data_IF_315718928831
#
_entry.id   IF_315718928831
#
_cell.length_a   1.000
_cell.length_b   1.000
_cell.length_c   1.000
_cell.angle_alpha   90.00
_cell.angle_beta   90.00
_cell.angle_gamma   90.00
#
_symmetry.space_group_name_H-M   'P 1'
#
loop_
_entity.id
_entity.type
_entity.pdbx_description
1 polymer ?
#
# COMPACT_ATOMS: atom_id res chain seq x y z
N UNK A 1 15.95 20.57 10.56
CA UNK A 1 15.40 19.89 8.98
C UNK A 1 15.87 18.92 8.87
N UNK A 2 16.31 17.53 9.41
CA UNK A 2 16.56 16.38 9.24
C UNK A 2 15.52 15.68 9.68
N UNK A 3 14.26 16.34 10.26
CA UNK A 3 13.09 15.67 10.51
C UNK A 3 12.40 15.81 9.16
N UNK A 4 12.40 17.24 8.40
CA UNK A 4 11.30 17.22 7.51
C UNK A 4 11.87 16.13 5.95
N UNK A 5 13.19 16.07 5.95
CA UNK A 5 13.51 15.00 5.52
C UNK A 5 13.36 13.52 5.32
N UNK A 6 13.72 13.46 7.24
CA UNK A 6 13.00 12.39 6.98
C UNK A 6 11.34 11.86 6.65
N UNK A 7 10.49 12.30 7.08
CA UNK A 7 9.42 12.83 6.51
C UNK A 7 9.25 12.56 5.49
N UNK A 8 9.65 12.94 3.91
CA UNK A 8 9.69 13.18 2.68
C UNK A 8 10.16 12.06 2.22
N UNK A 9 11.37 11.59 2.62
CA UNK A 9 12.01 10.23 2.29
C UNK A 9 11.07 8.61 2.87
N UNK A 10 10.47 8.96 3.52
CA UNK A 10 9.13 8.28 4.61
C UNK A 10 8.13 7.66 3.14
N UNK A 11 7.73 8.71 3.12
CA UNK A 11 6.65 9.01 2.16
C UNK A 11 6.99 9.07 0.64
N UNK A 12 8.02 9.13 0.58
CA UNK A 12 8.55 8.41 -0.89
C UNK A 12 8.29 7.24 -1.23
N UNK A 13 9.22 6.85 -0.15
CA UNK A 13 9.38 5.40 0.07
C UNK A 13 7.85 4.61 -0.37
N UNK A 14 7.03 4.97 0.33
CA UNK A 14 5.87 4.56 0.79
C UNK A 14 4.85 4.53 -0.56
N UNK A 15 4.76 5.84 -1.10
CA UNK A 15 4.63 5.66 -2.64
C UNK A 15 5.34 5.22 -3.48
N UNK A 16 6.27 4.41 -3.79
CA UNK A 16 6.94 3.72 -4.61
C UNK A 16 6.46 2.13 -4.11
N UNK A 17 6.64 1.75 -2.61
CA UNK A 17 6.30 0.47 -2.37
C UNK A 17 5.15 0.27 -3.19
N UNK A 18 3.94 1.09 -2.74
CA UNK A 18 2.51 1.07 -3.12
C UNK A 18 2.20 0.99 -4.41
N UNK A 19 3.16 1.57 -5.35
CA UNK A 19 3.02 1.54 -6.94
C UNK A 19 3.69 0.23 -7.23
N UNK A 20 4.91 -0.09 -6.85
CA UNK A 20 5.20 -1.52 -7.17
C UNK A 20 4.43 -2.62 -6.64
N UNK A 21 3.22 -2.75 -5.71
CA UNK A 21 2.89 -3.48 -5.24
C UNK A 21 1.81 -3.74 -6.38
N UNK A 22 1.08 -2.78 -6.70
CA UNK A 22 0.18 -2.44 -8.07
C UNK A 22 0.60 -3.05 -9.23
N UNK A 23 1.87 -2.73 -9.28
CA UNK A 23 2.57 -3.63 -10.67
C UNK A 23 3.09 -4.95 -10.46
N UNK A 24 3.22 -5.39 -9.31
CA UNK A 24 3.42 -6.95 -8.68
C UNK A 24 1.68 -7.43 -8.98
N UNK A 25 0.58 -7.07 -8.88
CA UNK A 25 -0.66 -7.48 -8.70
C UNK A 25 -0.93 -8.03 -10.40
N UNK A 26 -0.57 -6.64 -10.90
CA UNK A 26 -0.59 -6.40 -12.93
C UNK A 26 0.14 -7.75 -13.05
N UNK A 27 1.25 -8.28 -12.86
CA UNK A 27 2.02 -8.72 -13.35
C UNK A 27 1.46 -10.63 -13.06
N UNK A 28 1.35 -10.66 -11.80
CA UNK A 28 0.70 -11.83 -11.09
C UNK A 28 -0.76 -12.41 -12.14
N UNK A 29 -1.57 -11.42 -12.40
CA UNK A 29 -3.16 -11.84 -12.94
C UNK A 29 -2.63 -11.77 -13.94
N UNK A 30 -1.51 -11.55 -15.02
CA UNK A 30 -1.52 -11.42 -16.90
C UNK A 30 -0.56 -12.63 -17.36
N UNK A 31 0.83 -13.43 -15.95
CA UNK A 31 1.26 -13.81 -16.38
C UNK A 31 1.10 -15.76 -16.10
N UNK A 32 1.23 -16.26 -17.33
CA UNK A 32 0.64 -17.57 -17.01
C UNK A 32 2.06 -18.62 -16.98
N UNK A 33 3.09 -17.75 -16.33
CA UNK A 33 4.10 -18.70 -16.24
C UNK A 33 4.82 -19.17 -14.12
N UNK A 34 4.26 -20.17 -13.60
CA UNK A 34 3.50 -20.03 -12.43
C UNK A 34 4.79 -20.06 -11.17
N UNK A 35 5.92 -20.27 -12.43
CA UNK A 35 7.26 -19.83 -11.43
C UNK A 35 7.30 -18.18 -11.07
N UNK A 36 7.36 -17.69 -12.27
CA UNK A 36 7.04 -16.01 -12.26
C UNK A 36 6.09 -15.45 -11.14
N UNK A 37 5.13 -16.10 -11.17
CA UNK A 37 3.72 -16.28 -10.15
C UNK A 37 4.07 -15.79 -8.95
N UNK A 38 4.39 -17.18 -8.40
CA UNK A 38 4.98 -17.37 -7.34
C UNK A 38 6.24 -16.55 -6.31
N UNK A 39 7.40 -16.02 -7.42
CA UNK A 39 8.40 -15.14 -6.97
C UNK A 39 7.75 -14.06 -6.97
N UNK A 40 6.89 -12.88 -7.99
CA UNK A 40 6.34 -12.47 -7.36
C UNK A 40 5.28 -12.29 -6.64
N UNK A 41 4.93 -13.42 -6.08
CA UNK A 41 4.16 -13.51 -4.83
C UNK A 41 4.61 -13.15 -3.68
N UNK A 42 5.78 -13.72 -4.11
CA UNK A 42 6.50 -13.82 -2.36
C UNK A 42 7.66 -12.25 -2.12
N UNK A 43 7.73 -11.46 -3.62
CA UNK A 43 8.31 -10.21 -3.46
C UNK A 43 6.88 -9.41 -2.36
N UNK A 44 5.69 -9.79 -3.19
CA UNK A 44 4.85 -8.71 -2.75
C UNK A 44 4.54 -8.72 -1.88
N UNK A 45 4.25 -10.32 -0.92
CA UNK A 45 4.38 -10.83 0.54
C UNK A 45 5.27 -9.64 1.17
N UNK A 46 6.79 -9.87 1.07
CA UNK A 46 7.66 -9.00 1.65
C UNK A 46 7.58 -7.67 1.32
N UNK A 47 7.08 -7.17 0.39
CA UNK A 47 7.12 -5.19 0.41
C UNK A 47 5.53 -4.75 0.93
N UNK A 48 4.45 -5.66 1.56
CA UNK A 48 3.20 -5.42 2.01
C UNK A 48 3.63 -5.36 3.44
N UNK A 49 4.41 -6.48 3.90
CA UNK A 49 4.77 -6.17 5.52
C UNK A 49 5.81 -4.94 5.31
N UNK A 50 7.27 -4.55 4.70
CA UNK A 50 7.49 -3.55 4.87
C UNK A 50 6.88 -2.30 4.70
N UNK A 51 5.83 -2.18 3.57
CA UNK A 51 5.06 -0.96 3.83
C UNK A 51 3.81 -0.56 4.92
N UNK A 52 3.44 -1.34 5.09
CA UNK A 52 2.80 -1.59 6.51
C UNK A 52 3.48 -1.19 7.70
N UNK A 53 4.53 -1.59 8.12
CA UNK A 53 5.71 -1.27 9.18
C UNK A 53 5.95 0.14 9.09
N UNK A 54 6.77 0.53 7.70
CA UNK A 54 6.64 1.47 7.78
C UNK A 54 5.54 2.79 7.80
N UNK A 55 3.88 2.21 7.15
CA UNK A 55 2.98 3.18 7.91
C UNK A 55 3.18 3.50 9.07
N UNK A 56 3.16 2.17 9.84
CA UNK A 56 3.00 2.31 11.22
C UNK A 56 3.92 3.52 12.08
N UNK A 57 4.98 3.74 11.49
CA UNK A 57 6.10 4.29 12.14
C UNK A 57 5.91 5.90 11.50
N UNK A 58 5.43 5.79 10.05
CA UNK A 58 5.07 7.27 9.70
C UNK A 58 3.89 7.58 10.37
N UNK A 59 2.84 7.01 10.60
CA UNK A 59 1.90 7.21 11.72
C UNK A 59 2.15 7.55 12.86
N UNK A 60 2.61 6.96 13.77
CA UNK A 60 3.40 7.38 14.99
C UNK A 60 4.08 8.79 15.01
N UNK A 61 5.11 9.30 14.08
CA UNK A 61 5.75 10.35 13.73
C UNK A 61 4.79 11.18 13.25
N UNK A 62 3.35 11.01 12.73
CA UNK A 62 2.88 12.13 11.94
C UNK A 62 3.33 12.67 11.04
N UNK A 63 4.11 11.72 10.42
CA UNK A 63 4.71 12.08 8.51
C UNK A 63 3.60 11.64 7.95
N UNK A 64 2.62 10.80 8.58
CA UNK A 64 1.71 10.24 7.02
C UNK A 64 0.34 10.89 7.27
N UNK A 65 -0.76 11.70 6.68
CA UNK A 65 -1.64 11.70 7.14
C UNK A 65 -2.25 10.71 5.74
N UNK A 66 -3.09 9.96 5.85
CA UNK A 66 -4.05 9.30 5.10
C UNK A 66 -4.54 10.09 4.50
N UNK A 67 -4.70 9.55 3.12
CA UNK A 67 -5.77 10.95 2.00
C UNK A 67 -7.21 10.33 2.74
N UNK A 68 -7.88 11.37 3.59
CA UNK A 68 -8.98 11.37 4.43
C UNK A 68 -8.98 10.27 4.88
N UNK A 69 -9.49 10.02 6.57
CA UNK A 69 -9.68 8.92 7.26
C UNK A 69 -11.08 8.44 6.41
N UNK A 70 -11.24 7.41 5.63
CA UNK A 70 -12.31 7.61 5.66
C UNK A 70 -13.30 7.29 6.42
N UNK A 71 -14.52 8.23 6.47
CA UNK A 71 -15.54 8.50 7.64
C UNK A 71 -16.17 6.78 7.41
N UNK A 72 -16.47 6.65 8.63
CA UNK A 72 -17.47 5.42 8.89
C UNK A 72 -18.72 5.42 7.48
N UNK A 73 -19.38 6.70 7.55
CA UNK A 73 -19.88 7.15 6.31
C UNK A 73 -19.74 6.24 4.65
N UNK A 74 -18.27 6.88 5.01
CA UNK A 74 -17.86 6.56 3.15
C UNK A 74 -17.53 4.97 3.22
N UNK A 75 -17.13 3.88 4.40
CA UNK A 75 -16.92 2.63 4.25
C UNK A 75 -18.39 2.46 4.31
N UNK A 76 -19.28 2.70 4.94
CA UNK A 76 -20.70 2.01 4.64
C UNK A 76 -20.75 2.44 3.64
N UNK A 77 -20.87 3.22 2.69
CA UNK A 77 -21.15 3.64 1.44
C UNK A 77 -20.80 2.50 0.32
N UNK A 78 -19.36 2.89 0.46
CA UNK A 78 -18.47 1.59 -0.14
C UNK A 78 -19.12 -0.05 -0.07
N UNK A 79 -18.97 -0.50 1.25
CA UNK A 79 -20.34 -1.84 1.09
C UNK A 79 -21.19 -1.73 0.67
N UNK A 80 -22.50 -0.63 0.49
CA UNK A 80 -23.52 -0.94 0.03
C UNK A 80 -23.12 -1.27 -1.13
N UNK A 81 -22.59 -0.23 -1.90
CA UNK A 81 -22.21 -0.15 -3.45
C UNK A 81 -21.95 -1.61 -3.75
N UNK A 82 -21.05 -2.58 -3.34
CA UNK A 82 -20.48 -3.52 -3.40
C UNK A 82 -21.55 -4.81 -2.77
N UNK A 83 -22.37 -4.58 -1.94
CA UNK A 83 -23.39 -5.72 -1.78
C UNK A 83 -24.95 -5.52 -2.65
N UNK A 84 -24.66 -4.63 -3.32
CA UNK A 84 -26.15 -3.61 -4.25
C UNK A 84 -25.82 -3.89 -5.57
N UNK A 85 -24.32 -4.15 -6.01
CA UNK A 85 -24.63 -4.71 -7.28
C UNK A 85 -24.22 -6.47 -7.52
#
# INVERSE_FOLDING_TARGET
>A
MRQLQDKEMANDILAQTNSSISTYAKVITETSNQQLRQTIQQIRNGDEQFQYQLYQLANQKGWYKPASDATQQEIMQVKQQLTSS
#
